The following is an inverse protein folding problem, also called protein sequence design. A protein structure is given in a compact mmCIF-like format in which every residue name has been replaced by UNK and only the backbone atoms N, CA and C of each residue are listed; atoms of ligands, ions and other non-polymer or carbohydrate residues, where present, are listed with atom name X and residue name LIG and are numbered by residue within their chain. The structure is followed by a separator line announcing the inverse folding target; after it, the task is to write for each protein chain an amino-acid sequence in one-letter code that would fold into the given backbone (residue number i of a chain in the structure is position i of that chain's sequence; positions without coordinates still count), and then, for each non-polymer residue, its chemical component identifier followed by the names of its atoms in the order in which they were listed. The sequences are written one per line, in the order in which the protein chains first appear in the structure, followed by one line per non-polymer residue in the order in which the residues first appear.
data_IF_010571635675
#
_entry.id   IF_010571635675
#
_cell.length_a   1.000
_cell.length_b   1.000
_cell.length_c   1.000
_cell.angle_alpha   90.00
_cell.angle_beta   90.00
_cell.angle_gamma   90.00
#
_symmetry.space_group_name_H-M   'P 1'
#
loop_
_entity.id
_entity.type
_entity.pdbx_description
1 polymer ?
#
# COMPACT_ATOMS: atom_id res chain seq x y z
N UNK A 1 41.13 6.16 -34.74
CA UNK A 1 40.69 6.59 -35.54
C UNK A 1 39.45 7.04 -35.44
N UNK A 2 38.79 7.67 -35.09
CA UNK A 2 38.00 8.73 -35.24
C UNK A 2 37.03 9.52 -34.63
N UNK A 3 37.12 10.24 -33.79
CA UNK A 3 36.00 11.04 -32.60
C UNK A 3 35.34 11.50 -33.51
N UNK A 4 33.87 12.29 -33.22
CA UNK A 4 33.11 12.71 -33.57
C UNK A 4 32.31 13.34 -32.23
N UNK A 5 32.71 13.98 -32.26
CA UNK A 5 31.93 15.35 -31.39
C UNK A 5 30.32 16.24 -32.05
N UNK A 6 29.54 16.32 -30.85
CA UNK A 6 28.39 17.41 -31.71
C UNK A 6 27.71 18.23 -30.52
N UNK A 7 28.06 19.06 -30.57
CA UNK A 7 27.80 20.01 -29.71
C UNK A 7 26.58 20.44 -30.27
N UNK A 8 25.37 20.98 -29.53
CA UNK A 8 24.68 22.18 -29.79
C UNK A 8 23.66 22.05 -29.29
N UNK A 9 23.40 23.01 -27.85
CA UNK A 9 22.99 24.32 -27.49
C UNK A 9 21.48 24.76 -28.16
N UNK A 10 20.51 24.84 -27.64
CA UNK A 10 19.94 26.39 -27.39
C UNK A 10 18.82 25.80 -26.47
N UNK A 11 18.77 27.33 -25.87
CA UNK A 11 18.36 28.45 -25.41
C UNK A 11 17.48 28.91 -26.14
N UNK A 12 16.42 29.65 -25.46
CA UNK A 12 15.26 30.70 -25.67
C UNK A 12 14.40 29.92 -25.79
N UNK A 13 13.39 31.07 -25.05
CA UNK A 13 12.83 32.23 -24.71
C UNK A 13 11.96 32.15 -23.87
N UNK A 14 11.85 33.00 -22.36
CA UNK A 14 11.11 33.54 -22.34
C UNK A 14 9.95 34.43 -23.01
N UNK A 15 8.59 34.17 -22.88
CA UNK A 15 7.48 35.52 -22.78
C UNK A 15 6.68 35.93 -21.54
N UNK A 16 6.63 36.52 -20.81
CA UNK A 16 6.22 37.34 -19.73
C UNK A 16 5.13 38.00 -20.32
N UNK A 17 3.57 37.91 -20.05
CA UNK A 17 2.24 38.57 -20.68
C UNK A 17 1.61 39.12 -19.15
N UNK A 18 1.63 40.57 -18.06
CA UNK A 18 1.25 41.20 -17.73
C UNK A 18 0.09 42.18 -18.27
N UNK A 19 -1.06 41.69 -17.72
CA UNK A 19 -2.40 41.95 -18.78
C UNK A 19 -2.90 42.76 -17.26
N UNK A 20 -2.45 44.25 -16.55
CA UNK A 20 -3.01 45.06 -15.71
C UNK A 20 -4.68 45.50 -16.60
N UNK A 21 -5.27 45.12 -15.98
CA UNK A 21 -6.88 45.86 -16.33
C UNK A 21 -7.41 46.63 -14.98
N UNK A 22 -7.10 48.11 -15.33
CA UNK A 22 -7.58 49.09 -14.41
C UNK A 22 -9.05 49.45 -14.62
N UNK A 23 -9.79 49.46 -13.94
CA UNK A 23 -11.31 49.82 -13.98
C UNK A 23 -11.68 50.50 -12.68
N UNK A 24 -11.67 51.84 -12.68
CA UNK A 24 -12.59 52.63 -11.47
C UNK A 24 -14.19 53.03 -11.51
N UNK A 25 -14.50 52.41 -9.93
CA UNK A 25 -16.16 53.47 -10.33
C UNK A 25 -17.00 52.67 -9.02
N UNK A 26 -17.36 53.95 -8.06
CA UNK A 26 -17.98 54.45 -7.50
C UNK A 26 -18.74 53.50 -6.15
N UNK A 27 -18.54 54.38 -5.09
CA UNK A 27 -18.95 54.27 -4.10
C UNK A 27 -21.04 53.63 -3.82
N UNK A 28 -20.99 52.39 -2.82
CA UNK A 28 -22.45 52.68 -2.20
C UNK A 28 -22.14 52.12 -0.65
N UNK A 29 -22.53 53.14 0.19
CA UNK A 29 -22.58 52.88 1.89
C UNK A 29 -23.51 51.46 2.13
N UNK A 30 -23.23 50.85 2.39
CA UNK A 30 -24.15 50.13 3.64
C UNK A 30 -23.22 48.95 5.04
N UNK A 31 -23.41 49.21 5.62
CA UNK A 31 -23.28 48.87 7.26
C UNK A 31 -23.12 47.39 7.30
N UNK A 32 -22.00 47.05 7.94
CA UNK A 32 -21.52 45.87 7.66
C UNK A 32 -21.30 45.60 9.40
N UNK A 33 -22.25 44.53 9.40
CA UNK A 33 -21.76 43.38 10.95
C UNK A 33 -20.60 42.64 10.31
N UNK A 34 -19.81 42.74 11.11
CA UNK A 34 -18.48 42.08 11.15
C UNK A 34 -18.95 40.70 11.70
N UNK A 35 -19.11 40.03 11.30
CA UNK A 35 -18.91 38.35 11.14
C UNK A 35 -17.60 38.08 11.38
N UNK A 36 -16.84 37.82 12.35
CA UNK A 36 -15.67 36.80 12.60
C UNK A 36 -15.84 35.30 11.96
N UNK A 37 -15.25 35.58 10.49
CA UNK A 37 -14.99 33.84 10.33
C UNK A 37 -13.72 33.48 10.59
N UNK A 38 -14.03 32.43 11.47
CA UNK A 38 -12.95 31.64 11.93
C UNK A 38 -12.10 30.52 10.98
N UNK A 39 -11.12 30.80 10.55
CA UNK A 39 -10.62 30.03 9.11
C UNK A 39 -10.79 28.03 8.95
N UNK A 40 -12.13 27.86 9.10
CA UNK A 40 -11.95 26.22 8.82
C UNK A 40 -10.96 25.89 7.91
N UNK A 41 -10.08 25.16 8.49
CA UNK A 41 -9.21 24.55 8.52
C UNK A 41 -10.06 23.04 8.07
N UNK A 42 -9.91 23.13 6.56
CA UNK A 42 -9.94 21.60 5.81
C UNK A 42 -9.03 20.69 5.84
N UNK A 43 -9.47 20.03 7.16
CA UNK A 43 -8.55 18.60 6.91
C UNK A 43 -9.40 17.69 5.92
N UNK A 44 -9.92 18.10 4.82
CA UNK A 44 -10.31 17.02 4.08
C UNK A 44 -8.89 15.73 3.86
N UNK A 45 -9.71 15.02 5.39
CA UNK A 45 -8.72 13.50 5.34
C UNK A 45 -10.16 12.89 4.29
N UNK A 46 -9.49 12.63 2.90
CA UNK A 46 -11.14 11.32 2.22
C UNK A 46 -10.65 10.76 3.21
N UNK A 47 -11.54 10.08 3.61
CA UNK A 47 -11.97 8.67 4.03
C UNK A 47 -11.67 7.77 2.38
N UNK A 48 -10.33 7.53 2.08
CA UNK A 48 -10.01 6.05 1.42
C UNK A 48 -10.98 4.95 1.92
N UNK A 49 -12.01 4.41 0.84
CA UNK A 49 -12.81 3.46 1.44
C UNK A 49 -11.80 1.78 0.73
N UNK A 50 -11.34 1.85 2.28
CA UNK A 50 -10.96 0.59 1.33
C UNK A 50 -12.28 -0.68 1.53
N UNK A 51 -11.62 -1.03 -0.23
CA UNK A 51 -12.84 -1.86 -0.45
C UNK A 51 -12.10 -3.55 -0.50
N UNK A 52 -12.55 -4.28 0.04
CA UNK A 52 -12.53 -5.57 0.67
C UNK A 52 -13.28 -6.62 -0.41
N UNK A 53 -14.02 -5.84 -1.00
CA UNK A 53 -14.94 -7.23 -1.90
C UNK A 53 -14.20 -7.12 -2.96
N UNK A 54 -12.77 -6.91 -3.89
CA UNK A 54 -12.41 -6.99 -4.81
C UNK A 54 -11.10 -8.08 -4.31
N UNK A 55 -11.27 -8.41 -3.29
CA UNK A 55 -10.06 -9.93 -3.15
C UNK A 55 -10.97 -11.66 -3.32
N UNK A 56 -10.60 -12.09 -4.08
CA UNK A 56 -11.31 -12.95 -4.61
C UNK A 56 -10.92 -14.26 -4.04
N UNK A 57 -9.81 -14.85 -3.88
CA UNK A 57 -8.89 -15.45 -3.07
C UNK A 57 -8.47 -15.25 -1.37
N UNK A 58 -9.24 -14.22 -0.81
CA UNK A 58 -8.74 -14.50 0.47
C UNK A 58 -10.16 -13.95 1.49
N UNK A 59 -9.74 -14.78 2.40
CA UNK A 59 -11.22 -14.85 3.33
C UNK A 59 -10.54 -13.49 4.26
N UNK A 60 -11.47 -13.00 5.51
CA UNK A 60 -11.08 -12.67 6.45
C UNK A 60 -12.19 -13.20 7.41
N UNK A 61 -11.40 -13.19 8.77
CA UNK A 61 -12.80 -13.93 9.68
C UNK A 61 -12.13 -13.63 11.30
N UNK A 62 -13.29 -13.84 11.71
CA UNK A 62 -12.64 -13.64 13.64
C UNK A 62 -12.54 -12.07 13.82
N UNK A 63 -12.92 -10.78 13.48
CA UNK A 63 -12.89 -9.37 13.24
C UNK A 63 -14.00 -8.65 13.16
N UNK A 64 -14.17 -7.93 13.73
CA UNK A 64 -15.57 -6.90 13.44
C UNK A 64 -14.49 -5.85 12.72
N UNK A 65 -15.27 -5.58 11.77
CA UNK A 65 -14.35 -4.69 10.34
C UNK A 65 -14.76 -3.10 10.96
N UNK A 66 -15.93 -2.95 11.69
CA UNK A 66 -16.51 -1.79 12.20
C UNK A 66 -15.98 -1.04 13.10
N UNK A 67 -15.51 -1.93 13.95
CA UNK A 67 -14.57 -1.78 15.11
C UNK A 67 -13.03 -1.22 15.09
N UNK A 68 -12.62 -1.12 13.66
CA UNK A 68 -11.08 -1.13 13.17
C UNK A 68 -11.00 0.79 13.04
N UNK A 69 -9.93 1.17 13.51
CA UNK A 69 -9.90 2.27 13.25
C UNK A 69 -9.21 2.44 11.64
N UNK A 70 -9.21 3.45 10.85
CA UNK A 70 -9.05 3.73 9.82
C UNK A 70 -7.29 2.82 9.39
N UNK A 71 -6.75 3.27 10.22
CA UNK A 71 -4.95 2.93 10.02
C UNK A 71 -4.83 1.24 10.23
N UNK A 72 -6.06 0.70 11.31
CA UNK A 72 -5.94 -1.07 11.17
C UNK A 72 -6.56 -1.28 10.00
N UNK A 73 -7.68 -0.30 9.57
CA UNK A 73 -8.23 -1.55 8.31
C UNK A 73 -7.22 -0.68 7.15
N UNK A 74 -6.44 -0.10 7.33
CA UNK A 74 -5.58 0.08 6.16
C UNK A 74 -4.10 -0.76 6.30
N UNK A 75 -4.00 -1.41 7.52
CA UNK A 75 -2.89 -2.35 7.60
C UNK A 75 -3.91 -3.89 7.32
N UNK A 76 -4.98 -3.96 7.44
CA UNK A 76 -5.49 -5.67 7.28
C UNK A 76 -6.01 -5.11 5.53
N UNK A 77 -6.16 -4.07 5.01
CA UNK A 77 -5.85 -3.87 3.78
C UNK A 77 -4.94 -4.12 2.85
N UNK A 78 -3.84 -3.72 3.16
CA UNK A 78 -2.29 -3.92 2.44
C UNK A 78 -2.30 -5.61 2.49
N UNK A 79 -2.49 -6.54 4.07
CA UNK A 79 -2.27 -7.99 4.30
C UNK A 79 -3.12 -8.39 3.29
N UNK A 80 -4.20 -8.07 2.83
CA UNK A 80 -5.48 -8.92 2.09
C UNK A 80 -4.70 -8.63 0.66
N UNK A 81 -4.05 -7.37 0.13
CA UNK A 81 -3.94 -7.23 -0.77
C UNK A 81 -2.56 -8.02 -1.04
N UNK A 82 -1.69 -8.00 -0.27
CA UNK A 82 -0.69 -8.73 -0.70
C UNK A 82 -1.11 -10.56 -0.90
N UNK A 83 -1.94 -10.76 -0.05
CA UNK A 83 -2.51 -12.41 0.08
C UNK A 83 -3.31 -12.22 -1.33
N UNK A 84 -3.98 -11.54 -1.78
CA UNK A 84 -4.65 -12.13 -2.99
C UNK A 84 -3.42 -11.63 -4.64
N UNK A 85 -2.45 -10.96 -4.32
CA UNK A 85 -1.17 -11.10 -5.40
C UNK A 85 -0.41 -12.60 -5.28
N UNK A 86 -0.45 -13.17 -3.75
CA UNK A 86 0.47 -14.44 -4.13
C UNK A 86 -0.43 -15.80 -5.00
N UNK A 87 -2.17 -15.25 -4.65
CA UNK A 87 -3.13 -15.92 -5.00
C UNK A 87 -3.32 -15.90 -6.86
N UNK A 88 -2.70 -14.82 -7.19
CA UNK A 88 -3.03 -14.66 -8.71
C UNK A 88 -1.46 -14.39 -9.20
N UNK A 89 -0.25 -15.02 -8.47
CA UNK A 89 1.20 -14.57 -8.78
C UNK A 89 1.13 -13.70 -9.20
N UNK A 90 0.74 -12.43 -8.70
CA UNK A 90 1.03 -10.70 -9.11
C UNK A 90 2.25 -10.39 -8.63
N UNK A 91 3.55 -10.92 -9.35
CA UNK A 91 4.94 -10.63 -8.25
C UNK A 91 5.24 -9.28 -8.59
N UNK A 92 4.50 -8.34 -9.91
CA UNK A 92 4.54 -7.07 -9.26
C UNK A 92 4.17 -5.90 -8.37
N UNK A 93 2.88 -6.62 -8.21
CA UNK A 93 2.15 -6.34 -6.88
C UNK A 93 2.90 -6.62 -5.46
N UNK A 94 3.81 -7.57 -5.48
CA UNK A 94 3.97 -8.36 -4.33
C UNK A 94 5.26 -7.34 -4.20
N UNK A 95 6.18 -7.06 -5.13
CA UNK A 95 7.13 -6.02 -5.04
C UNK A 95 7.10 -5.00 -4.53
N UNK A 96 6.21 -4.31 -4.94
CA UNK A 96 5.37 -3.12 -4.07
C UNK A 96 5.15 -2.91 -2.64
N UNK A 97 4.55 -4.30 -2.52
CA UNK A 97 4.39 -3.97 -0.78
C UNK A 97 5.08 -4.87 0.02
N UNK A 98 6.48 -5.28 -0.35
CA UNK A 98 7.24 -6.48 0.19
C UNK A 98 8.57 -5.71 0.30
N UNK A 99 9.15 -5.55 1.13
CA UNK A 99 10.76 -4.76 1.33
C UNK A 99 11.48 -5.99 0.67
N UNK A 100 12.94 -4.93 -0.12
CA UNK A 100 13.75 -5.84 -0.74
C UNK A 100 14.87 -7.05 -0.03
N UNK A 101 14.81 -6.18 1.48
CA UNK A 101 15.97 -7.49 1.55
C UNK A 101 14.71 -8.39 2.90
N UNK A 102 13.79 -8.33 2.45
CA UNK A 102 12.80 -9.59 3.07
C UNK A 102 13.49 -10.89 2.85
N UNK A 103 13.45 -12.03 3.92
CA UNK A 103 13.47 -13.15 4.04
C UNK A 103 12.34 -13.82 4.92
N UNK A 104 12.16 -14.77 3.76
CA UNK A 104 10.99 -15.72 4.38
C UNK A 104 11.46 -17.02 4.87
N UNK A 105 11.04 -16.89 5.84
CA UNK A 105 11.40 -18.52 6.81
C UNK A 105 10.08 -19.87 6.29
N UNK A 106 10.41 -20.71 5.69
CA UNK A 106 9.28 -21.87 5.86
C UNK A 106 8.61 -22.79 7.26
N UNK A 107 8.23 -23.79 7.00
CA UNK A 107 7.74 -24.38 8.07
C UNK A 107 8.82 -25.18 8.38
N UNK A 108 9.82 -25.88 7.40
CA UNK A 108 10.91 -26.34 7.38
C UNK A 108 11.90 -25.91 8.20
N UNK A 109 11.86 -24.79 8.28
CA UNK A 109 13.31 -23.91 8.88
C UNK A 109 14.30 -23.14 7.73
N UNK A 110 14.00 -23.55 6.71
CA UNK A 110 14.54 -23.08 5.52
C UNK A 110 14.27 -21.80 4.83
N UNK A 111 15.28 -20.47 4.62
CA UNK A 111 14.96 -19.56 4.30
C UNK A 111 15.38 -19.34 3.06
N UNK A 112 14.47 -18.17 2.49
CA UNK A 112 14.17 -17.98 0.83
C UNK A 112 14.36 -16.06 1.00
N UNK A 113 15.39 -15.35 0.20
CA UNK A 113 15.49 -14.17 0.17
C UNK A 113 13.96 -14.16 -0.66
N UNK A 114 13.28 -13.32 -0.99
CA UNK A 114 12.35 -12.09 -1.47
C UNK A 114 12.38 -12.97 -2.73
N UNK A 115 13.15 -12.48 -3.67
CA UNK A 115 12.97 -12.56 -5.20
C UNK A 115 13.02 -14.46 -5.19
N UNK A 116 14.00 -15.36 -4.30
CA UNK A 116 14.00 -16.86 -4.50
C UNK A 116 12.09 -17.32 -4.13
N UNK A 117 11.53 -16.45 -3.28
CA UNK A 117 10.25 -16.82 -2.81
C UNK A 117 9.28 -16.53 -4.15
N UNK A 118 9.65 -15.14 -4.70
CA UNK A 118 8.63 -14.36 -5.74
C UNK A 118 9.24 -15.55 -6.89
N UNK A 119 10.30 -16.03 -7.38
CA UNK A 119 10.08 -17.03 -8.20
C UNK A 119 9.43 -18.29 -7.72
N UNK A 120 9.72 -18.94 -6.58
CA UNK A 120 8.81 -19.90 -6.56
C UNK A 120 7.03 -19.91 -6.79
N UNK A 121 6.74 -18.67 -6.64
CA UNK A 121 5.37 -18.51 -6.26
C UNK A 121 5.10 -18.55 -7.91
N UNK A 122 6.04 -17.25 -9.13
CA UNK A 122 5.96 -17.44 -10.41
C UNK A 122 5.82 -18.40 -10.93
N UNK A 123 6.87 -19.57 -11.13
CA UNK A 123 6.67 -20.85 -11.47
C UNK A 123 6.18 -21.73 -11.58
N UNK A 124 5.03 -21.75 -10.41
CA UNK A 124 3.94 -22.48 -9.47
C UNK A 124 4.94 -23.43 -8.92
N UNK A 125 5.67 -23.56 -8.28
CA UNK A 125 6.48 -25.01 -7.37
C UNK A 125 6.28 -24.18 -6.27
N UNK A 126 5.43 -22.86 -5.71
CA UNK A 126 4.64 -22.75 -5.00
C UNK A 126 3.37 -21.94 -5.07
N UNK A 127 1.90 -22.34 -5.00
CA UNK A 127 0.69 -21.88 -5.81
C UNK A 127 0.01 -21.86 -4.56
N UNK A 128 -0.31 -20.90 -4.91
CA UNK A 128 -1.72 -20.31 -3.34
C UNK A 128 -2.71 -20.39 -4.21
N UNK A 129 -4.19 -21.38 -3.80
CA UNK A 129 -5.09 -20.81 -4.33
C UNK A 129 -6.45 -20.23 -3.58
N UNK A 130 -5.86 -20.15 -2.47
CA UNK A 130 -7.20 -19.59 -1.44
C UNK A 130 -6.24 -19.10 0.14
N UNK A 131 -6.29 -17.82 0.99
CA UNK A 131 -5.36 -17.59 1.92
C UNK A 131 -6.87 -17.27 2.74
N UNK A 132 -7.03 -17.65 3.73
CA UNK A 132 -7.65 -16.89 5.15
C UNK A 132 -6.85 -16.76 5.85
N UNK A 133 -7.18 -14.87 6.05
CA UNK A 133 -6.80 -14.56 7.33
C UNK A 133 -7.63 -14.65 8.45
N UNK A 134 -7.45 -15.52 9.52
CA UNK A 134 -8.19 -15.87 10.75
C UNK A 134 -7.66 -15.26 12.00
N UNK A 135 -9.02 -14.46 12.58
CA UNK A 135 -8.62 -13.85 13.94
C UNK A 135 -7.47 -12.64 13.99
N UNK A 136 -7.58 -11.53 13.34
CA UNK A 136 -6.10 -10.93 13.08
C UNK A 136 -6.30 -10.00 14.31
N UNK A 137 -4.64 -9.87 15.08
CA UNK A 137 -4.68 -8.12 15.92
C UNK A 137 -3.97 -7.74 15.47
N UNK A 138 -4.52 -6.53 14.87
CA UNK A 138 -3.19 -5.71 14.68
C UNK A 138 -3.24 -4.62 15.53
N UNK A 139 -2.19 -3.69 15.59
CA UNK A 139 -1.45 -2.97 16.28
C UNK A 139 -0.80 -2.20 15.67
N UNK A 140 -0.78 -0.62 15.82
CA UNK A 140 -0.21 0.18 15.15
C UNK A 140 0.40 1.91 16.08
N UNK A 141 1.68 1.72 15.17
CA UNK A 141 2.10 2.54 16.62
C UNK A 141 3.02 3.16 15.54
N UNK A 142 2.66 4.56 15.23
CA UNK A 142 2.68 5.76 14.27
C UNK A 142 3.34 5.17 12.59
N UNK A 143 4.51 5.09 12.40
CA UNK A 143 5.07 4.39 11.33
C UNK A 143 5.30 3.12 11.16
N UNK A 144 4.87 2.30 12.04
CA UNK A 144 5.27 0.92 12.32
C UNK A 144 3.95 0.20 12.91
N UNK A 145 3.67 -0.80 12.64
CA UNK A 145 2.34 -1.88 12.59
C UNK A 145 3.08 -2.95 12.60
N UNK A 146 1.92 -3.97 13.13
CA UNK A 146 2.28 -5.73 12.94
C UNK A 146 0.69 -6.65 13.20
N UNK A 147 0.62 -6.94 12.11
CA UNK A 147 -0.52 -7.87 12.37
C UNK A 147 -0.16 -9.76 12.78
N UNK A 148 -0.69 -9.88 13.51
CA UNK A 148 -0.50 -11.29 14.27
C UNK A 148 -2.33 -12.08 13.78
N UNK A 149 -2.21 -12.67 13.00
CA UNK A 149 -3.18 -13.89 12.76
C UNK A 149 -2.84 -15.22 12.53
N UNK A 150 -3.76 -16.02 11.82
CA UNK A 150 -3.58 -17.69 11.56
C UNK A 150 -4.03 -17.36 9.95
N UNK A 151 -2.76 -17.88 9.47
CA UNK A 151 -2.98 -18.39 7.92
C UNK A 151 -3.43 -19.46 7.71
N UNK A 152 -4.90 -19.34 6.90
CA UNK A 152 -5.38 -21.03 6.63
C UNK A 152 -4.31 -20.86 5.03
N UNK A 153 -4.05 -21.67 4.84
CA UNK A 153 -3.49 -21.44 3.35
C UNK A 153 -4.16 -22.72 2.40
N UNK A 154 -4.41 -22.58 1.02
CA UNK A 154 -5.01 -24.24 0.65
C UNK A 154 -4.28 -23.73 -0.49
N UNK A 155 -2.66 -24.71 -0.81
CA UNK A 155 -1.61 -24.35 -1.75
C UNK A 155 -1.33 -26.21 -1.80
N UNK A 156 -0.60 -25.71 -3.11
CA UNK A 156 0.59 -26.67 -3.38
C UNK A 156 1.69 -26.39 -2.89
N UNK A 157 2.37 -26.79 -1.85
CA UNK A 157 3.86 -26.32 -2.20
C UNK A 157 4.58 -27.60 -2.56
N UNK A 158 5.52 -27.17 -3.47
CA UNK A 158 6.32 -28.07 -3.79
C UNK A 158 6.11 -29.45 -3.87
N UNK A 159 4.58 -29.38 -4.68
CA UNK A 159 4.21 -30.66 -5.06
C UNK A 159 3.03 -31.52 -4.10
N UNK A 160 3.25 -30.95 -2.89
CA UNK A 160 2.81 -31.39 -1.80
C UNK A 160 1.57 -30.21 -1.73
N UNK A 161 0.18 -30.68 -2.03
CA UNK A 161 -1.05 -30.44 -1.90
C UNK A 161 -2.17 -30.31 -0.71
N UNK A 162 -2.69 -29.42 -0.34
CA UNK A 162 -3.20 -29.22 0.89
C UNK A 162 -3.48 -27.87 1.87
N UNK A 163 -4.54 -28.21 2.98
CA UNK A 163 -4.75 -26.88 3.53
C UNK A 163 -3.79 -26.51 5.08
N UNK A 164 -3.11 -25.31 4.68
CA UNK A 164 -1.89 -25.49 5.81
C UNK A 164 -2.64 -24.36 6.81
N UNK A 165 -2.17 -24.58 7.97
CA UNK A 165 -2.51 -23.16 9.07
C UNK A 165 -1.35 -23.09 9.96
N UNK A 166 -1.44 -21.67 10.01
CA UNK A 166 0.13 -21.00 10.33
C UNK A 166 0.05 -20.07 11.26
N UNK A 167 0.39 -19.81 12.87
CA UNK A 167 -0.03 -18.64 13.46
C UNK A 167 1.57 -17.95 13.08
N UNK A 168 1.56 -16.77 12.63
CA UNK A 168 2.02 -15.57 12.30
C UNK A 168 2.07 -14.28 12.86
N UNK A 169 3.18 -13.47 12.56
CA UNK A 169 3.05 -11.67 12.61
C UNK A 169 4.07 -11.46 11.69
N UNK A 170 3.27 -10.81 10.94
CA UNK A 170 3.93 -9.30 9.97
C UNK A 170 4.02 -8.24 10.53
N UNK A 171 5.56 -7.68 9.86
CA UNK A 171 5.93 -6.27 10.44
C UNK A 171 5.67 -5.67 9.53
N UNK A 172 4.83 -4.33 9.67
CA UNK A 172 4.84 -2.66 8.22
C UNK A 172 6.18 -2.12 9.05
N UNK A 173 6.56 -1.57 7.86
CA UNK A 173 6.72 0.51 7.95
C UNK A 173 6.58 1.42 6.70
N UNK A 174 5.87 2.38 7.62
CA UNK A 174 4.93 3.39 6.62
C UNK A 174 6.27 4.12 5.81
N UNK A 175 6.36 3.54 4.23
CA UNK A 175 7.62 4.26 3.83
C UNK A 175 6.39 5.35 2.65
N UNK A 176 6.73 6.80 2.67
CA UNK A 176 6.04 7.67 1.26
C UNK A 176 4.35 7.87 1.66
N UNK A 177 4.34 7.36 2.50
CA UNK A 177 2.94 6.94 2.99
C UNK A 177 1.97 5.67 2.48
N UNK A 178 2.64 4.67 2.22
CA UNK A 178 2.75 3.05 2.01
C UNK A 178 2.86 2.28 2.98
N UNK A 179 2.14 1.37 3.43
CA UNK A 179 2.83 0.34 4.14
C UNK A 179 3.40 -0.74 3.61
N UNK A 180 4.53 -1.23 3.99
CA UNK A 180 5.99 -1.85 3.67
C UNK A 180 5.47 -2.80 4.16
N UNK A 181 5.54 -4.17 4.12
CA UNK A 181 5.99 -5.61 4.87
C UNK A 181 7.35 -5.60 4.82
N UNK A 182 8.00 -5.97 6.00
CA UNK A 182 9.31 -5.79 6.41
C UNK A 182 9.68 -6.77 7.17
N UNK A 183 11.34 -7.10 7.54
CA UNK A 183 11.39 -8.13 8.40
C UNK A 183 11.48 -7.52 9.85
N UNK A 184 10.98 -8.50 11.23
CA UNK A 184 11.29 -8.19 12.07
C UNK A 184 12.47 -7.51 12.67
#
# INVERSE_FOLDING_TARGET
MKRRDIKSTSLLLMVLLVLIVTACGKNTDITTTTVKEEPKTESGDEMKGYDFSTFENVEITGIDMDSLTDEERSILYVQAKYCQAMTDADIDTMRELVSEDMIYTHMSGMQQTREEYFSDISDGSLRYYTIGIADPIIEVDQAKARITYTSVLNANAYGSRGTYRMKGTHHYEKSDGLWILVNR
#
